data_IF_738630275652
#
_entry.id   IF_738630275652
#
_cell.length_a   1.000
_cell.length_b   1.000
_cell.length_c   1.000
_cell.angle_alpha   90.00
_cell.angle_beta   90.00
_cell.angle_gamma   90.00
#
_symmetry.space_group_name_H-M   'P 1'
#
loop_
_entity.id
_entity.type
_entity.pdbx_description
1 polymer ?
#
# COMPACT_ATOMS: atom_id res chain seq x y z
N UNK A 1 -14.68 -30.17 13.63
CA UNK A 1 -14.88 -28.80 13.18
C UNK A 1 -14.86 -28.26 11.78
N UNK A 2 -14.08 -28.97 10.94
CA UNK A 2 -13.68 -28.06 9.53
C UNK A 2 -14.56 -28.18 8.59
N UNK A 3 -15.53 -29.18 8.12
CA UNK A 3 -16.10 -28.69 7.27
C UNK A 3 -17.53 -27.98 7.05
N UNK A 4 -17.77 -27.17 8.70
CA UNK A 4 -19.07 -26.28 9.05
C UNK A 4 -18.42 -24.97 8.68
N UNK A 5 -17.01 -24.64 8.85
CA UNK A 5 -17.03 -23.40 8.54
C UNK A 5 -16.49 -22.81 7.49
N UNK A 6 -15.78 -24.06 6.31
CA UNK A 6 -15.57 -23.69 4.65
C UNK A 6 -16.79 -23.64 4.23
N UNK A 7 -18.13 -23.87 4.38
CA UNK A 7 -19.34 -24.23 4.13
C UNK A 7 -19.60 -22.68 4.31
N UNK A 8 -19.80 -22.01 5.62
CA UNK A 8 -19.81 -21.32 5.95
C UNK A 8 -19.14 -19.81 4.78
N UNK A 9 -17.68 -20.34 4.91
CA UNK A 9 -17.21 -18.95 4.07
C UNK A 9 -17.69 -18.80 2.78
N UNK A 10 -17.54 -19.85 1.96
CA UNK A 10 -18.65 -20.35 0.87
C UNK A 10 -19.74 -19.59 1.01
N UNK A 11 -20.71 -19.64 1.71
CA UNK A 11 -21.97 -19.11 1.64
C UNK A 11 -21.58 -17.32 1.96
N UNK A 12 -20.43 -17.14 2.90
CA UNK A 12 -20.47 -15.58 3.21
C UNK A 12 -19.66 -14.90 1.84
N UNK A 13 -18.72 -15.53 0.79
CA UNK A 13 -18.68 -15.28 -0.37
C UNK A 13 -19.54 -14.99 -1.16
N UNK A 14 -20.63 -15.99 -1.77
CA UNK A 14 -21.35 -15.51 -2.49
C UNK A 14 -22.19 -14.55 -2.28
N UNK A 15 -23.14 -14.65 -0.90
CA UNK A 15 -23.69 -13.17 -0.46
C UNK A 15 -23.00 -12.23 -1.03
N UNK A 16 -21.59 -12.01 -0.15
CA UNK A 16 -21.56 -10.71 -0.98
C UNK A 16 -20.58 -10.78 -2.18
N UNK A 17 -20.49 -11.01 -3.00
CA UNK A 17 -21.06 -11.51 -4.51
C UNK A 17 -22.36 -10.53 -5.18
N UNK A 18 -23.64 -11.31 -4.29
CA UNK A 18 -24.89 -10.82 -4.74
C UNK A 18 -25.25 -9.47 -4.35
N UNK A 19 -24.41 -9.33 -2.90
CA UNK A 19 -24.78 -7.66 -2.71
C UNK A 19 -23.71 -6.50 -3.53
N UNK A 20 -22.97 -7.12 -4.35
CA UNK A 20 -21.73 -6.72 -5.36
C UNK A 20 -22.93 -6.26 -6.64
N UNK A 21 -23.16 -7.50 -6.84
CA UNK A 21 -24.17 -7.19 -8.26
C UNK A 21 -25.65 -6.34 -7.87
N UNK A 22 -26.41 -5.99 -6.64
CA UNK A 22 -27.28 -5.69 -6.58
C UNK A 22 -27.32 -4.11 -6.36
N UNK A 23 -25.50 -3.39 -5.99
CA UNK A 23 -25.54 -2.27 -5.59
C UNK A 23 -25.02 -1.96 -7.36
N UNK A 24 -24.82 -2.16 -8.66
CA UNK A 24 -23.98 -1.76 -10.04
C UNK A 24 -25.68 -1.30 -10.31
N UNK A 25 -26.81 -1.31 -9.85
CA UNK A 25 -28.18 -0.96 -10.62
C UNK A 25 -28.95 0.22 -10.11
N UNK A 26 -28.07 0.95 -9.37
CA UNK A 26 -28.56 2.14 -9.06
C UNK A 26 -27.27 3.24 -8.45
N UNK A 27 -26.99 3.86 -9.57
CA UNK A 27 -26.78 5.53 -9.45
C UNK A 27 -26.01 5.88 -10.29
N UNK A 28 -25.94 6.54 -11.62
CA UNK A 28 -25.45 7.69 -12.19
C UNK A 28 -26.24 8.41 -11.88
N UNK A 29 -25.71 9.75 -11.48
CA UNK A 29 -25.25 11.21 -11.42
C UNK A 29 -25.51 11.62 -9.77
N UNK A 30 -24.63 11.85 -9.16
CA UNK A 30 -24.55 12.96 -7.92
C UNK A 30 -22.94 13.26 -7.60
N UNK A 31 -22.26 14.17 -8.63
CA UNK A 31 -21.72 15.22 -8.08
C UNK A 31 -21.50 16.37 -7.15
N UNK A 32 -21.56 16.20 -5.89
CA UNK A 32 -21.83 17.14 -4.87
C UNK A 32 -22.04 16.09 -3.60
N UNK A 33 -21.18 14.84 -2.93
CA UNK A 33 -21.26 14.99 -1.60
C UNK A 33 -20.56 15.61 -0.81
N UNK A 34 -21.24 16.89 -0.38
CA UNK A 34 -19.89 17.05 0.70
C UNK A 34 -19.77 16.06 1.56
N UNK A 35 -18.70 16.14 2.04
CA UNK A 35 -17.54 15.07 3.62
C UNK A 35 -18.59 15.70 4.47
N UNK A 36 -19.61 14.67 5.11
CA UNK A 36 -20.61 14.90 6.40
C UNK A 36 -19.51 14.60 7.45
N UNK A 37 -19.08 15.23 8.25
CA UNK A 37 -18.53 15.10 9.31
C UNK A 37 -19.83 14.31 9.94
N UNK A 38 -19.66 12.94 10.27
CA UNK A 38 -20.14 12.44 11.47
C UNK A 38 -20.18 13.31 12.93
N UNK A 39 -20.79 13.57 13.00
CA UNK A 39 -20.90 14.49 14.55
C UNK A 39 -21.21 13.51 15.57
N UNK A 40 -21.13 12.34 14.80
CA UNK A 40 -21.69 10.72 16.18
C UNK A 40 -19.92 10.49 15.42
N UNK A 41 -19.66 9.96 16.14
CA UNK A 41 -17.95 9.03 15.98
C UNK A 41 -19.06 7.49 16.66
N UNK A 42 -18.99 6.48 15.50
CA UNK A 42 -19.46 5.00 15.75
C UNK A 42 -19.11 4.52 16.41
N UNK A 43 -20.31 4.03 17.22
CA UNK A 43 -19.46 3.38 18.50
C UNK A 43 -19.05 1.73 18.15
N UNK A 44 -18.00 2.17 17.98
CA UNK A 44 -16.69 1.22 17.61
C UNK A 44 -16.55 0.11 18.67
N UNK A 45 -16.74 -1.46 19.33
CA UNK A 45 -16.25 -2.19 20.41
C UNK A 45 -14.53 -1.41 20.89
N UNK A 46 -14.72 -1.12 22.29
CA UNK A 46 -13.36 -0.46 22.37
C UNK A 46 -12.14 -2.04 22.51
N UNK A 47 -11.58 -1.95 21.37
CA UNK A 47 -9.86 -2.90 21.35
C UNK A 47 -8.87 -2.12 22.06
N UNK A 48 -8.59 -3.45 22.78
CA UNK A 48 -7.32 -3.59 23.59
C UNK A 48 -6.59 -4.36 23.38
N UNK A 49 -5.32 -3.58 22.32
CA UNK A 49 -4.47 -4.72 21.95
C UNK A 49 -3.44 -5.35 23.23
N UNK A 50 -3.35 -6.84 23.16
CA UNK A 50 -2.59 -7.42 23.99
C UNK A 50 -1.19 -6.76 23.85
N UNK A 51 -0.43 -6.96 25.13
CA UNK A 51 1.28 -6.89 24.96
C UNK A 51 1.85 -8.22 24.03
N UNK A 52 1.52 -9.15 23.76
CA UNK A 52 1.80 -9.64 22.77
C UNK A 52 1.68 -9.47 20.99
N UNK A 53 0.41 -8.45 20.91
CA UNK A 53 0.18 -7.68 19.57
C UNK A 53 1.07 -6.67 19.67
N UNK A 54 1.09 -5.78 21.18
CA UNK A 54 2.03 -4.55 20.86
C UNK A 54 3.47 -4.84 20.26
N UNK A 55 3.76 -6.06 20.80
CA UNK A 55 5.75 -6.55 20.48
C UNK A 55 5.46 -7.00 18.97
N UNK A 56 4.85 -7.56 18.81
CA UNK A 56 4.45 -8.22 17.17
C UNK A 56 4.29 -6.62 16.39
N UNK A 57 3.85 -6.12 16.55
CA UNK A 57 3.66 -4.95 15.90
C UNK A 57 4.61 -4.12 15.22
N UNK A 58 5.43 -4.41 15.93
CA UNK A 58 7.06 -3.92 15.94
C UNK A 58 7.96 -4.46 14.90
N UNK A 59 7.36 -5.56 14.47
CA UNK A 59 8.08 -6.77 13.18
C UNK A 59 7.41 -6.43 12.13
N UNK A 60 7.77 -6.53 10.56
CA UNK A 60 7.60 -7.12 9.50
C UNK A 60 6.80 -8.48 9.40
N UNK A 61 7.01 -9.09 10.23
CA UNK A 61 6.27 -10.32 10.28
C UNK A 61 4.66 -10.26 10.38
N UNK A 62 4.38 -9.35 11.35
CA UNK A 62 3.21 -9.17 12.02
C UNK A 62 1.76 -9.63 10.74
N UNK A 63 1.39 -9.85 10.69
CA UNK A 63 0.23 -10.83 10.07
C UNK A 63 -1.17 -10.15 9.85
N UNK A 64 -1.23 -9.16 8.93
CA UNK A 64 -2.19 -8.10 8.54
C UNK A 64 -3.42 -8.76 8.59
N UNK A 65 -3.63 -9.93 7.98
CA UNK A 65 -5.03 -10.38 7.55
C UNK A 65 -5.68 -10.66 9.01
N UNK A 66 -5.52 -11.12 10.31
CA UNK A 66 -5.86 -11.49 11.46
C UNK A 66 -6.74 -10.32 12.05
N UNK A 67 -6.45 -9.25 11.44
CA UNK A 67 -7.14 -7.71 12.22
C UNK A 67 -8.62 -6.91 11.25
N UNK A 68 -9.85 -6.56 12.24
CA UNK A 68 -10.25 -5.99 11.53
C UNK A 68 -10.47 -4.57 11.55
N UNK A 69 -11.40 -3.60 10.95
CA UNK A 69 -11.10 -2.41 10.76
C UNK A 69 -10.56 -1.55 12.01
N UNK A 70 -11.39 -1.57 12.66
CA UNK A 70 -11.47 -1.23 14.39
C UNK A 70 -10.16 -1.55 15.13
N UNK A 71 -9.54 -2.76 14.96
CA UNK A 71 -8.75 -3.47 15.47
C UNK A 71 -7.20 -2.89 14.87
N UNK A 72 -7.05 -2.64 13.34
CA UNK A 72 -6.20 -1.77 13.16
C UNK A 72 -6.42 -0.41 13.06
N UNK A 73 -7.41 -0.12 13.38
CA UNK A 73 -7.24 1.60 14.09
C UNK A 73 -6.49 1.97 15.36
N UNK A 74 -7.33 0.86 15.90
CA UNK A 74 -6.65 0.71 17.51
C UNK A 74 -4.85 1.12 17.41
N UNK A 75 -4.34 -0.09 16.19
CA UNK A 75 -3.05 -0.52 16.20
C UNK A 75 -2.23 0.94 15.60
N UNK A 76 -2.95 1.96 14.55
CA UNK A 76 -2.42 3.04 14.28
C UNK A 76 -2.59 4.01 15.26
N UNK A 77 -3.31 4.23 16.26
CA UNK A 77 -3.62 5.14 17.31
C UNK A 77 -2.57 4.70 18.09
N UNK A 78 -2.22 3.61 18.62
CA UNK A 78 -1.43 3.04 19.16
C UNK A 78 0.19 3.27 18.97
N UNK A 79 0.58 3.26 17.39
CA UNK A 79 1.96 4.08 17.01
C UNK A 79 2.24 5.10 17.05
N UNK A 80 1.10 6.00 16.98
CA UNK A 80 1.18 7.28 17.52
C UNK A 80 1.25 7.41 19.21
N UNK A 81 0.75 6.96 19.92
CA UNK A 81 1.15 7.23 20.94
C UNK A 81 2.77 6.49 21.54
N UNK A 82 2.90 5.13 20.88
CA UNK A 82 4.48 4.56 21.41
C UNK A 82 5.46 5.31 20.75
N UNK A 83 5.20 5.68 19.48
CA UNK A 83 6.41 6.71 18.84
C UNK A 83 6.85 8.27 19.65
N UNK A 84 5.82 8.69 20.54
CA UNK A 84 5.70 9.72 21.41
C UNK A 84 4.98 10.74 20.61
N UNK A 85 4.84 10.74 19.86
CA UNK A 85 4.27 11.61 18.88
C UNK A 85 3.12 12.62 19.44
N UNK A 86 1.81 11.92 20.01
CA UNK A 86 0.76 12.41 20.82
C UNK A 86 1.76 13.61 21.38
N UNK A 87 2.41 13.04 22.73
CA UNK A 87 3.00 13.53 23.75
C UNK A 87 3.70 14.69 23.17
N UNK A 88 4.69 14.46 22.32
CA UNK A 88 5.28 16.09 21.80
C UNK A 88 4.95 16.86 21.36
N UNK A 89 3.90 16.63 20.68
CA UNK A 89 3.13 17.74 19.77
C UNK A 89 1.77 18.26 19.94
N UNK A 90 1.47 17.33 20.98
CA UNK A 90 0.29 18.06 22.17
C UNK A 90 -1.07 17.52 21.34
N UNK A 91 -0.79 16.37 20.61
CA UNK A 91 -2.03 16.01 19.59
C UNK A 91 -3.25 15.55 20.73
N UNK A 92 -4.80 16.44 19.87
CA UNK A 92 -5.53 15.75 21.28
C UNK A 92 -6.10 14.01 20.67
N UNK A 93 -5.80 13.28 21.63
CA UNK A 93 -6.46 11.95 21.55
C UNK A 93 -7.49 11.54 21.10
N UNK A 94 -8.45 12.56 21.23
CA UNK A 94 -10.00 12.30 20.37
C UNK A 94 -9.68 12.76 19.13
N UNK A 95 -9.00 13.81 18.64
CA UNK A 95 -8.81 14.11 17.43
C UNK A 95 -8.11 13.52 16.58
N UNK A 96 -7.12 12.66 17.44
CA UNK A 96 -6.08 11.48 16.70
C UNK A 96 -6.75 10.18 16.05
N UNK A 97 -8.13 10.03 17.09
CA UNK A 97 -9.18 8.99 17.14
C UNK A 97 -10.06 9.05 15.76
N UNK A 98 -10.75 10.70 15.86
CA UNK A 98 -11.38 11.06 14.53
C UNK A 98 -11.09 11.09 13.07
N UNK A 99 -9.92 11.54 12.72
CA UNK A 99 -8.82 11.93 12.08
C UNK A 99 -8.19 10.12 11.54
N UNK A 100 -8.10 9.54 12.00
CA UNK A 100 -8.12 7.69 11.66
C UNK A 100 -9.27 7.49 11.04
N UNK A 101 -10.09 7.30 12.17
CA UNK A 101 -11.90 7.07 11.65
C UNK A 101 -11.83 7.73 10.29
N UNK A 102 -12.14 9.16 9.86
CA UNK A 102 -12.07 10.04 8.65
C UNK A 102 -10.92 9.81 7.39
N UNK A 103 -9.62 8.97 8.07
CA UNK A 103 -8.97 8.42 6.83
C UNK A 103 -9.49 7.39 6.15
N UNK A 104 -9.98 6.41 7.52
CA UNK A 104 -10.39 4.77 7.48
C UNK A 104 -11.61 5.17 5.81
N UNK A 105 -12.36 6.08 6.22
CA UNK A 105 -13.82 6.61 5.65
C UNK A 105 -13.11 6.71 4.29
N UNK A 106 -12.09 7.83 4.06
CA UNK A 106 -11.79 8.02 2.64
C UNK A 106 -10.76 6.90 1.74
N UNK A 107 -10.57 5.81 2.19
CA UNK A 107 -10.10 4.63 2.02
C UNK A 107 -11.20 3.87 0.90
N UNK A 108 -10.77 3.83 -0.42
CA UNK A 108 -11.87 2.98 -1.22
C UNK A 108 -11.34 1.54 -1.09
N UNK A 109 -12.49 0.65 -1.04
CA UNK A 109 -12.97 -0.89 -1.16
C UNK A 109 -12.63 -1.57 -2.73
N UNK A 110 -11.37 -1.17 -2.38
CA UNK A 110 -10.52 -1.79 -3.80
C UNK A 110 -9.83 -3.40 -3.55
N UNK A 111 -9.92 -4.14 -4.35
CA UNK A 111 -9.00 -5.33 -4.20
C UNK A 111 -7.52 -5.18 -3.24
N UNK A 112 -6.79 -4.28 -3.94
CA UNK A 112 -5.22 -3.75 -3.35
C UNK A 112 -5.43 -2.50 -2.89
N UNK A 113 -5.73 -1.36 -3.04
CA UNK A 113 -5.44 0.13 -2.77
C UNK A 113 -6.68 0.46 -1.93
N UNK A 114 -6.63 -0.43 -0.42
CA UNK A 114 -7.65 -0.03 0.25
C UNK A 114 -7.28 0.38 1.52
N UNK A 115 -7.85 0.57 2.52
CA UNK A 115 -7.64 0.59 4.22
C UNK A 115 -6.73 -0.43 5.00
N UNK A 116 -6.50 -1.58 3.74
CA UNK A 116 -5.50 -2.75 4.86
C UNK A 116 -4.22 -2.51 4.46
N UNK A 117 -4.31 -2.14 2.84
CA UNK A 117 -2.71 -1.55 2.21
C UNK A 117 -2.45 -0.74 3.23
N UNK A 118 -3.27 0.67 3.31
CA UNK A 118 -3.03 1.84 4.34
C UNK A 118 -2.15 1.03 5.50
N UNK A 119 -2.69 0.35 5.92
CA UNK A 119 -2.40 -0.09 7.17
C UNK A 119 -1.16 -0.66 7.22
N UNK A 120 -1.04 -1.71 6.04
CA UNK A 120 0.40 -2.40 5.86
C UNK A 120 2.21 -1.68 5.86
N UNK A 121 1.41 -0.11 4.74
CA UNK A 121 2.43 0.59 4.73
C UNK A 121 2.67 1.21 5.68
N UNK A 122 1.86 1.72 6.77
CA UNK A 122 1.78 2.07 8.05
C UNK A 122 2.20 1.42 9.37
N UNK A 123 2.51 0.22 9.61
CA UNK A 123 3.14 -0.92 9.76
C UNK A 123 4.01 -1.48 9.78
N UNK A 124 4.80 -1.25 8.26
CA UNK A 124 5.99 -1.14 7.88
C UNK A 124 6.81 -0.17 8.18
N UNK A 125 6.72 0.75 8.25
CA UNK A 125 7.00 2.08 8.35
C UNK A 125 7.32 2.32 10.15
N UNK A 126 5.95 1.62 10.56
CA UNK A 126 6.90 1.44 12.32
C UNK A 126 7.51 0.38 12.81
N UNK A 127 7.61 -0.31 11.98
CA UNK A 127 8.61 -1.59 11.97
C UNK A 127 10.16 -1.25 11.09
N UNK A 128 10.32 -0.12 10.09
CA UNK A 128 11.25 0.07 10.20
C UNK A 128 11.97 1.00 11.81
N UNK A 129 11.01 2.07 11.50
CA UNK A 129 11.61 3.08 12.89
C UNK A 129 12.03 1.98 14.31
N UNK A 130 11.04 1.01 14.30
CA UNK A 130 11.78 0.38 15.45
C UNK A 130 13.24 -0.28 15.07
N UNK A 131 13.06 -1.38 14.08
CA UNK A 131 14.37 -1.99 13.65
C UNK A 131 15.20 -0.94 13.35
N UNK A 132 15.51 -0.06 12.60
CA UNK A 132 16.40 0.48 12.17
C UNK A 132 17.37 1.93 13.18
N UNK A 133 16.32 2.01 14.35
CA UNK A 133 16.32 3.10 15.24
C UNK A 133 16.04 4.43 14.92
N UNK A 134 15.29 4.43 14.20
CA UNK A 134 15.22 6.30 13.53
C UNK A 134 14.64 7.04 14.17
N UNK A 135 14.45 7.21 15.30
CA UNK A 135 14.35 8.00 16.38
C UNK A 135 15.79 8.52 16.80
N UNK A 136 16.36 7.63 16.48
CA UNK A 136 18.21 8.07 16.98
C UNK A 136 18.99 8.99 15.78
N UNK A 137 17.94 9.06 14.34
CA UNK A 137 18.57 9.53 13.38
C UNK A 137 17.85 10.61 12.83
N UNK A 138 16.58 10.63 13.27
CA UNK A 138 15.54 11.47 12.80
C UNK A 138 15.28 12.35 13.74
N UNK A 139 14.33 13.93 13.81
CA UNK A 139 13.84 14.66 14.58
C UNK A 139 12.70 13.84 14.66
N UNK A 140 11.77 14.32 15.71
CA UNK A 140 10.24 13.95 16.01
C UNK A 140 9.62 14.70 14.98
N UNK A 141 10.01 15.35 14.38
CA UNK A 141 9.02 16.16 12.75
C UNK A 141 9.27 15.10 11.69
N UNK A 142 10.24 14.33 11.65
CA UNK A 142 10.64 14.01 10.46
C UNK A 142 9.76 12.33 10.45
N UNK A 143 9.80 11.74 11.57
CA UNK A 143 8.99 10.46 12.36
C UNK A 143 7.68 10.99 12.29
N UNK A 144 6.65 11.92 12.48
CA UNK A 144 5.25 12.57 12.41
C UNK A 144 5.18 12.50 10.96
N UNK A 145 6.08 12.89 9.74
CA UNK A 145 5.87 13.09 8.75
C UNK A 145 5.67 11.64 8.13
N UNK A 146 6.61 10.71 8.33
CA UNK A 146 6.73 9.32 7.73
C UNK A 146 5.54 8.86 8.12
N UNK A 147 5.26 8.64 9.31
CA UNK A 147 3.92 8.10 9.73
C UNK A 147 3.01 8.52 9.14
N UNK A 148 2.81 10.17 9.00
CA UNK A 148 1.36 10.90 8.44
C UNK A 148 1.41 10.53 6.77
N UNK A 149 2.52 10.36 6.55
CA UNK A 149 2.42 10.38 5.03
C UNK A 149 2.31 8.94 4.23
N UNK A 150 2.32 7.86 4.72
CA UNK A 150 2.65 6.56 5.25
C UNK A 150 0.75 6.43 5.28
N UNK A 151 0.28 7.18 6.66
CA UNK A 151 -1.33 6.74 6.53
C UNK A 151 -2.34 7.26 5.95
N UNK A 152 -1.60 8.31 4.55
CA UNK A 152 -2.31 8.98 3.87
C UNK A 152 -2.10 9.05 2.01
N UNK A 153 -1.25 7.97 1.93
CA UNK A 153 0.14 8.08 0.80
C UNK A 153 -1.28 7.49 -0.60
N UNK A 154 -2.67 7.03 -0.41
CA UNK A 154 -3.46 6.70 -1.04
C UNK A 154 -4.74 6.62 -1.19
N UNK A 155 -5.07 7.63 -0.31
CA UNK A 155 -6.18 8.47 -0.06
C UNK A 155 -7.41 8.23 -1.59
N UNK A 156 -8.04 7.73 -1.60
CA UNK A 156 -9.53 7.57 -2.56
C UNK A 156 -9.02 7.28 -3.76
N UNK A 157 -8.41 6.49 -3.65
CA UNK A 157 -7.39 5.51 -4.73
C UNK A 157 -8.88 5.54 -5.80
N UNK A 158 -8.94 5.18 -7.21
CA UNK A 158 -10.06 4.98 -7.91
C UNK A 158 -10.10 3.47 -8.57
N UNK A 159 -8.82 2.77 -8.47
CA UNK A 159 -8.53 1.23 -8.55
C UNK A 159 -7.81 1.10 -9.89
N UNK A 160 -7.66 2.50 -10.88
CA UNK A 160 -6.94 2.08 -11.70
C UNK A 160 -5.79 3.32 -11.87
N UNK A 161 -4.67 3.05 -12.21
CA UNK A 161 -3.65 3.35 -12.18
C UNK A 161 -3.17 5.19 -12.95
N UNK A 162 -1.80 5.66 -12.46
CA UNK A 162 -1.85 7.00 -13.60
C UNK A 162 -2.12 6.97 -15.13
N UNK A 163 -1.56 5.45 -15.51
CA UNK A 163 -1.51 5.37 -17.23
C UNK A 163 -3.06 5.38 -17.64
N UNK A 164 -3.67 4.42 -17.23
CA UNK A 164 -5.26 4.55 -17.30
C UNK A 164 -6.09 6.06 -17.30
N UNK A 165 -5.65 6.80 -16.34
CA UNK A 165 -6.31 8.43 -15.55
C UNK A 165 -5.98 8.97 -16.81
N UNK A 166 -4.56 9.32 -17.21
CA UNK A 166 -4.09 9.91 -18.70
C UNK A 166 -4.45 9.86 -20.09
N UNK A 167 -5.23 7.90 -20.12
CA UNK A 167 -4.97 7.92 -21.47
C UNK A 167 -6.28 7.65 -21.49
N UNK A 168 -7.51 7.60 -20.27
CA UNK A 168 -8.78 8.07 -20.32
C UNK A 168 -9.12 9.33 -20.21
N UNK A 169 -7.96 9.86 -19.90
CA UNK A 169 -8.51 11.60 -19.93
C UNK A 169 -9.54 11.83 -19.38
N UNK A 170 -9.27 11.13 -17.73
CA UNK A 170 -9.98 11.49 -16.25
C UNK A 170 -9.90 13.11 -15.89
N UNK A 171 -11.06 13.20 -15.43
CA UNK A 171 -11.12 14.63 -14.61
C UNK A 171 -9.51 14.86 -13.52
N UNK A 172 -9.19 13.64 -13.16
CA UNK A 172 -7.94 13.40 -12.43
C UNK A 172 -7.01 13.67 -13.63
N UNK A 173 -6.65 13.89 -14.13
CA UNK A 173 -5.62 13.23 -15.12
C UNK A 173 -5.78 14.84 -15.76
N UNK A 174 -7.16 14.93 -16.09
CA UNK A 174 -7.25 16.96 -16.65
C UNK A 174 -6.76 18.26 -15.56
N UNK A 175 -7.12 17.61 -14.26
CA UNK A 175 -7.18 18.94 -13.27
C UNK A 175 -5.50 18.96 -12.93
N UNK A 176 -4.96 17.57 -12.90
CA UNK A 176 -3.16 17.62 -12.24
C UNK A 176 -2.42 17.93 -13.84
N UNK A 177 -3.00 17.96 -15.15
CA UNK A 177 -1.93 18.15 -15.52
C UNK A 177 -1.08 17.13 -16.39
N UNK A 178 -1.89 15.55 -16.02
CA UNK A 178 -1.12 14.49 -16.51
C UNK A 178 -0.04 14.27 -15.61
N UNK A 179 0.54 15.09 -14.61
CA UNK A 179 1.86 15.22 -13.67
C UNK A 179 1.02 14.37 -12.61
N UNK A 180 1.42 13.07 -12.04
CA UNK A 180 1.12 12.32 -10.80
C UNK A 180 -0.16 12.23 -10.21
N UNK A 181 -1.15 12.57 -11.24
CA UNK A 181 -2.58 12.24 -11.10
C UNK A 181 -3.04 11.99 -10.01
N UNK A 182 -2.90 10.63 -9.57
CA UNK A 182 -3.07 10.01 -8.14
C UNK A 182 -2.76 10.40 -7.15
N UNK A 183 -1.40 10.53 -7.16
CA UNK A 183 -0.62 11.17 -5.86
C UNK A 183 -0.59 12.33 -5.39
N UNK A 184 -1.09 13.16 -6.32
CA UNK A 184 -1.61 14.74 -6.07
C UNK A 184 -2.56 14.83 -5.48
N UNK A 185 -3.57 13.85 -6.07
CA UNK A 185 -5.21 13.78 -5.38
C UNK A 185 -4.99 12.54 -3.82
N UNK A 186 -4.46 12.03 -3.59
CA UNK A 186 -3.88 11.62 -2.53
C UNK A 186 -3.94 12.43 -1.60
N UNK A 187 -2.82 13.32 -1.46
CA UNK A 187 -2.60 14.56 -0.75
C UNK A 187 -3.10 15.43 -0.68
N UNK A 188 -3.77 15.26 -2.28
CA UNK A 188 -4.72 16.71 -1.66
C UNK A 188 -6.11 16.25 -0.59
N UNK A 189 -6.45 15.37 -0.84
CA UNK A 189 -7.67 14.40 0.04
C UNK A 189 -7.16 14.45 2.00
N UNK A 190 -5.63 14.29 1.70
CA UNK A 190 -5.19 14.26 3.24
C UNK A 190 -5.60 15.23 3.77
N UNK A 191 -5.08 16.54 2.87
CA UNK A 191 -5.13 17.96 3.28
C UNK A 191 -6.44 18.94 3.60
N UNK A 192 -7.42 18.13 2.58
CA UNK A 192 -8.91 18.17 2.97
C UNK A 192 -9.29 17.90 3.97
N UNK A 193 -8.68 17.08 4.70
CA UNK A 193 -8.94 15.60 5.90
C UNK A 193 -8.55 17.07 7.14
N UNK A 194 -7.32 17.11 6.91
CA UNK A 194 -6.69 18.35 8.10
C UNK A 194 -7.27 19.41 8.43
N UNK A 195 -8.56 19.68 7.07
CA UNK A 195 -8.73 21.16 7.27
C UNK A 195 -9.90 21.60 7.57
N UNK A 196 -10.67 19.67 8.52
CA UNK A 196 -11.50 20.34 9.39
C UNK A 196 -11.31 20.27 10.40
N UNK A 197 -11.98 20.86 11.69
CA UNK A 197 -11.00 21.20 12.82
C UNK A 197 -11.18 19.75 14.01
N UNK A 198 -12.17 18.71 13.67
CA UNK A 198 -12.42 17.78 14.34
C UNK A 198 -11.48 16.53 13.94
N UNK A 199 -10.94 17.04 12.80
CA UNK A 199 -9.58 15.48 12.26
C UNK A 199 -8.10 16.51 12.29
N UNK A 200 -8.08 17.57 12.35
CA UNK A 200 -6.46 18.24 12.50
C UNK A 200 -6.26 17.84 13.73
N UNK A 201 -4.93 16.83 13.21
CA UNK A 201 -4.22 16.86 14.45
C UNK A 201 -3.11 17.56 14.46
N UNK A 202 -3.12 18.47 13.72
CA UNK A 202 -1.60 19.67 13.54
C UNK A 202 -2.52 20.88 14.05
N UNK A 203 -3.35 21.05 14.80
CA UNK A 203 -4.09 21.92 15.52
C UNK A 203 -3.11 23.19 16.69
N UNK A 204 -2.22 22.20 16.90
CA UNK A 204 -1.13 22.83 18.39
C UNK A 204 0.02 23.05 17.52
N UNK A 205 0.33 22.83 16.19
CA UNK A 205 1.36 23.33 15.48
C UNK A 205 1.17 24.90 15.27
N UNK A 206 2.54 25.59 15.44
CA UNK A 206 2.75 26.69 15.14
C UNK A 206 2.69 27.06 13.68
N UNK A 207 2.54 28.03 12.77
CA UNK A 207 2.35 27.91 11.36
C UNK A 207 3.62 27.77 10.47
N UNK A 208 4.51 27.64 10.87
CA UNK A 208 6.20 27.48 10.27
C UNK A 208 6.17 25.99 10.45
N UNK A 209 6.29 25.19 11.54
CA UNK A 209 6.26 23.90 11.84
C UNK A 209 5.04 23.00 11.09
N UNK A 210 3.96 23.53 11.06
CA UNK A 210 2.69 23.12 10.21
C UNK A 210 3.33 23.41 8.29
N UNK A 211 3.60 24.12 7.95
CA UNK A 211 4.54 23.97 6.54
C UNK A 211 5.55 23.13 6.69
N UNK A 212 6.17 22.87 7.58
CA UNK A 212 7.08 22.19 6.96
C UNK A 212 6.73 20.64 7.16
N UNK A 213 6.01 20.54 8.08
CA UNK A 213 4.93 19.10 7.93
C UNK A 213 4.51 19.01 6.80
N UNK A 214 3.54 19.63 6.40
CA UNK A 214 2.86 19.85 4.82
C UNK A 214 4.02 19.54 3.96
N UNK A 215 4.72 20.05 4.05
CA UNK A 215 5.85 20.12 2.64
C UNK A 215 6.40 18.92 2.74
N UNK A 216 6.94 18.45 3.71
CA UNK A 216 7.54 16.73 4.03
C UNK A 216 6.52 16.22 3.43
N UNK A 217 5.52 15.95 4.02
CA UNK A 217 4.24 15.30 3.70
C UNK A 217 3.84 14.95 1.82
N UNK A 218 3.73 16.18 1.68
CA UNK A 218 3.70 16.21 0.15
C UNK A 218 4.64 15.62 -0.85
N UNK A 219 6.25 16.26 -0.49
CA UNK A 219 6.99 15.54 -0.75
C UNK A 219 7.35 13.81 -0.79
N UNK A 220 6.45 13.25 0.38
CA UNK A 220 6.81 11.72 0.41
C UNK A 220 5.78 10.91 -0.51
N UNK A 221 5.07 11.95 -0.26
CA UNK A 221 3.13 11.23 -0.97
C UNK A 221 3.29 11.11 -2.49
N UNK A 222 4.13 12.25 -2.84
CA UNK A 222 4.51 12.47 -4.55
C UNK A 222 5.22 11.62 -4.88
N UNK A 223 5.95 10.68 -3.51
CA UNK A 223 7.51 10.08 -3.90
C UNK A 223 7.60 8.60 -4.33
N UNK A 224 5.67 8.20 -4.23
CA UNK A 224 5.19 6.80 -3.94
C UNK A 224 4.97 6.67 -5.48
N UNK A 225 4.77 7.35 -6.40
CA UNK A 225 4.46 7.49 -8.03
C UNK A 225 5.64 6.73 -7.98
N UNK A 226 5.57 5.22 -9.07
CA UNK A 226 6.50 4.44 -9.52
C UNK A 226 7.04 4.89 -10.58
N UNK A 227 6.01 5.93 -11.43
CA UNK A 227 6.98 5.94 -12.96
C UNK A 227 8.41 7.45 -12.13
N UNK A 228 8.53 7.72 -10.93
CA UNK A 228 9.68 8.03 -10.47
C UNK A 228 10.81 7.35 -9.44
N UNK A 229 10.64 6.03 -9.67
CA UNK A 229 11.29 4.95 -8.87
C UNK A 229 12.84 5.18 -9.33
N UNK A 230 12.92 5.21 -10.58
CA UNK A 230 14.48 4.96 -11.14
C UNK A 230 15.08 6.34 -10.66
N UNK A 231 14.47 7.80 -10.66
CA UNK A 231 14.82 9.15 -10.41
C UNK A 231 15.57 8.92 -8.65
N UNK A 232 14.18 8.70 -8.03
CA UNK A 232 14.81 8.85 -6.51
C UNK A 232 15.51 8.01 -6.32
N UNK A 233 15.53 6.38 -6.83
CA UNK A 233 17.09 5.64 -6.09
C UNK A 233 18.03 5.88 -6.65
N UNK A 234 18.04 6.29 -8.09
CA UNK A 234 19.37 6.61 -8.55
C UNK A 234 19.92 7.80 -7.88
N UNK A 235 19.37 8.96 -7.73
CA UNK A 235 19.64 9.90 -6.28
C UNK A 235 20.09 9.62 -5.09
N UNK A 236 19.04 8.70 -4.76
CA UNK A 236 19.67 7.97 -3.03
C UNK A 236 21.01 7.27 -3.31
N UNK A 237 21.21 6.32 -4.53
CA UNK A 237 22.69 5.64 -4.46
C UNK A 237 23.80 6.85 -4.59
N UNK A 238 23.56 8.06 -4.81
CA UNK A 238 24.41 9.05 -5.57
C UNK A 238 25.04 9.09 -4.11
N UNK A 239 23.87 9.46 -2.61
CA UNK A 239 24.12 9.86 -1.81
C UNK A 239 24.78 8.62 -0.47
N UNK A 240 24.29 7.74 -0.74
CA UNK A 240 24.43 6.72 0.25
C UNK A 240 26.19 6.32 0.49
N UNK A 241 26.78 5.70 0.18
CA UNK A 241 27.91 6.05 0.31
C UNK A 241 29.16 6.74 1.43
N UNK A 242 28.65 8.52 1.01
CA UNK A 242 28.91 9.16 1.96
C UNK A 242 27.77 9.91 3.07
N UNK A 243 26.74 9.61 3.63
CA UNK A 243 25.43 9.93 3.81
C UNK A 243 25.69 10.51 4.81
N UNK A 244 25.02 12.05 4.80
CA UNK A 244 25.50 12.93 6.30
C UNK A 244 24.03 13.16 6.56
N UNK A 245 23.97 12.58 7.80
CA UNK A 245 22.16 12.68 8.11
C UNK A 245 21.89 14.07 9.02
N UNK A 246 23.06 14.87 8.73
CA UNK A 246 22.68 17.03 9.26
C UNK A 246 22.50 17.62 7.62
N UNK A 247 22.71 16.82 6.66
CA UNK A 247 22.29 17.28 5.37
C UNK A 247 20.60 17.14 4.95
N UNK A 248 20.40 18.12 4.80
CA UNK A 248 18.57 17.80 4.67
C UNK A 248 18.07 17.32 3.41
N UNK A 249 18.86 18.08 2.45
CA UNK A 249 18.76 16.62 1.08
C UNK A 249 18.87 15.21 1.06
N UNK A 250 19.94 14.88 1.75
CA UNK A 250 19.95 13.68 2.16
C UNK A 250 18.84 12.46 3.23
N UNK A 251 18.67 13.46 4.21
CA UNK A 251 17.53 13.41 4.94
C UNK A 251 16.35 13.06 4.20
N UNK A 252 15.59 13.61 3.12
CA UNK A 252 15.01 14.07 2.44
C UNK A 252 15.30 12.67 1.66
N UNK A 253 15.74 12.86 1.07
CA UNK A 253 15.82 11.68 -0.27
C UNK A 253 15.64 9.41 0.66
N UNK A 254 16.41 9.89 2.16
CA UNK A 254 16.07 8.53 2.69
C UNK A 254 15.01 8.63 3.04
N UNK A 255 14.33 9.36 3.67
CA UNK A 255 12.88 9.78 3.76
C UNK A 255 11.71 8.84 2.23
N UNK A 256 11.92 9.71 0.95
CA UNK A 256 11.38 8.95 0.11
C UNK A 256 11.52 7.90 -0.40
N UNK A 257 12.65 6.90 0.17
CA UNK A 257 13.35 5.75 -0.51
C UNK A 257 12.53 4.76 0.86
N UNK A 258 12.72 5.52 2.32
CA UNK A 258 11.88 5.04 3.70
C UNK A 258 10.00 4.43 2.80
N UNK A 259 9.65 5.16 2.80
CA UNK A 259 8.02 5.73 2.40
C UNK A 259 7.47 4.28 0.92
N UNK A 260 8.51 4.66 0.35
CA UNK A 260 8.75 3.71 -1.06
C UNK A 260 8.71 2.38 -0.33
N UNK A 261 9.89 2.34 0.45
CA UNK A 261 10.09 0.38 1.23
C UNK A 261 9.11 -0.16 1.87
N UNK A 262 8.56 0.90 2.04
CA UNK A 262 7.10 0.49 2.92
C UNK A 262 5.73 0.26 1.94
N UNK A 263 5.82 0.75 0.89
CA UNK A 263 4.34 0.99 0.25
C UNK A 263 4.56 -0.09 -0.59
N UNK A 264 5.98 -0.84 -0.96
CA UNK A 264 5.95 -2.09 -1.85
C UNK A 264 6.42 -3.54 -1.11
N UNK A 265 5.98 -3.21 0.26
CA UNK A 265 6.49 -3.79 0.92
C UNK A 265 6.29 -5.11 1.32
N UNK A 266 5.15 -5.84 0.62
CA UNK A 266 4.13 -7.09 0.79
C UNK A 266 5.09 -8.34 0.90
N UNK A 267 6.19 -8.24 -0.46
CA UNK A 267 6.93 -9.59 -0.19
C UNK A 267 8.24 -9.89 0.65
N UNK A 268 8.02 -8.58 1.27
CA UNK A 268 9.03 -8.35 2.92
C UNK A 268 8.45 -9.68 3.45
N UNK A 269 7.11 -9.45 3.68
CA UNK A 269 5.93 -10.37 4.94
C UNK A 269 6.27 -11.85 4.73
N UNK A 270 6.24 -12.86 5.70
CA UNK A 270 6.10 -14.30 5.10
C UNK A 270 5.10 -14.48 4.57
N UNK A 271 5.31 -15.68 4.03
CA UNK A 271 5.00 -15.55 2.77
C UNK A 271 3.12 -16.11 2.41
N UNK A 272 2.99 -16.37 3.54
CA UNK A 272 1.30 -16.33 4.39
C UNK A 272 0.75 -15.01 3.55
N UNK A 273 1.54 -14.31 4.75
CA UNK A 273 0.79 -12.98 4.60
C UNK A 273 1.45 -11.99 3.40
N UNK A 274 1.96 -12.22 2.06
CA UNK A 274 2.51 -12.03 1.34
C UNK A 274 1.94 -12.19 -0.04
N UNK A 275 1.42 -13.43 0.06
CA UNK A 275 0.73 -14.27 -0.91
C UNK A 275 -0.66 -13.71 -1.30
N UNK A 276 -1.63 -13.67 -0.38
CA UNK A 276 -2.77 -12.88 -0.89
C UNK A 276 -2.66 -11.48 -1.62
N UNK A 277 -1.70 -11.17 -1.41
CA UNK A 277 -1.80 -9.97 -1.85
C UNK A 277 -1.49 -9.11 -3.30
N UNK A 278 -0.92 -10.37 -3.70
CA UNK A 278 -0.38 -11.02 -5.42
C UNK A 278 -2.10 -11.06 -5.76
N UNK A 279 -2.97 -11.38 -5.55
CA UNK A 279 -4.39 -11.59 -5.89
C UNK A 279 -4.83 -10.21 -5.60
N UNK A 280 -5.73 -9.93 -4.86
CA UNK A 280 -5.38 -8.94 -4.60
C UNK A 280 -5.32 -7.49 -6.01
N UNK A 281 -4.06 -7.78 -5.94
CA UNK A 281 -2.74 -6.56 -6.96
C UNK A 281 -3.55 -6.93 -8.24
N UNK A 282 -3.28 -8.34 -8.48
CA UNK A 282 -3.75 -9.08 -10.07
C UNK A 282 -5.77 -8.87 -10.62
N UNK A 283 -6.36 -8.75 -9.08
CA UNK A 283 -7.52 -8.60 -9.40
C UNK A 283 -7.64 -6.93 -9.81
N UNK A 284 -7.08 -6.00 -9.52
CA UNK A 284 -7.20 -4.59 -9.82
C UNK A 284 -6.85 -4.03 -10.98
N UNK A 285 -5.32 -4.75 -11.68
CA UNK A 285 -4.91 -4.86 -13.00
C UNK A 285 -5.52 -5.33 -13.82
N UNK A 286 -6.28 -6.61 -13.37
CA UNK A 286 -6.90 -6.95 -14.40
C UNK A 286 -8.49 -6.30 -14.88
N UNK A 287 -8.80 -5.96 -13.74
CA UNK A 287 -10.21 -5.13 -13.94
C UNK A 287 -9.71 -3.88 -14.61
N UNK A 288 -8.44 -3.07 -14.02
CA UNK A 288 -8.00 -2.17 -15.12
C UNK A 288 -7.85 -2.46 -16.73
N UNK A 289 -6.96 -3.78 -16.83
CA UNK A 289 -6.89 -4.17 -18.54
C UNK A 289 -8.22 -4.30 -19.35
N UNK A 290 -9.26 -5.46 -18.21
CA UNK A 290 -10.37 -5.32 -19.25
C UNK A 290 -10.69 -4.38 -19.90
N UNK A 291 -10.98 -3.39 -18.37
CA UNK A 291 -11.42 -2.07 -18.81
C UNK A 291 -11.23 -0.83 -19.73
N UNK A 292 -9.55 -1.22 -20.27
CA UNK A 292 -8.91 -0.45 -21.06
C UNK A 292 -9.01 -0.87 -22.93
N UNK A 293 -9.54 -2.76 -22.69
CA UNK A 293 -9.60 -3.40 -23.77
C UNK A 293 -11.34 -2.96 -24.00
N UNK A 294 -12.03 -2.71 -23.51
CA UNK A 294 -13.59 -2.52 -23.74
C UNK A 294 -13.58 -1.22 -24.22
N UNK A 295 -12.70 0.21 -23.90
CA UNK A 295 -12.52 1.44 -24.15
C UNK A 295 -11.93 1.54 -25.24
N UNK A 296 -11.09 0.69 -25.87
CA UNK A 296 -10.41 0.57 -26.86
C UNK A 296 -8.97 1.33 -26.65
N UNK A 297 -8.29 1.58 -25.33
CA UNK A 297 -7.35 2.23 -24.63
C UNK A 297 -6.17 1.29 -24.60
N UNK A 298 -5.03 1.53 -24.90
CA UNK A 298 -3.75 0.55 -24.49
C UNK A 298 -3.81 0.33 -23.39
N UNK A 299 -3.10 -0.92 -23.45
CA UNK A 299 -3.07 -2.30 -22.36
C UNK A 299 -1.61 -2.62 -21.79
N UNK A 300 -0.83 -2.42 -20.69
CA UNK A 300 0.20 -2.90 -20.11
C UNK A 300 0.53 -4.23 -20.42
N UNK A 301 1.33 -5.05 -20.68
CA UNK A 301 1.75 -6.10 -20.61
C UNK A 301 1.44 -7.01 -19.60
N UNK A 302 2.12 -6.58 -18.95
CA UNK A 302 1.93 -6.91 -17.37
C UNK A 302 1.08 -6.28 -16.37
N UNK A 303 -0.26 -5.76 -17.03
CA UNK A 303 -1.66 -6.51 -16.02
C UNK A 303 -2.59 -7.01 -16.90
N UNK A 304 -2.25 -7.65 -18.44
CA UNK A 304 -3.01 -8.80 -19.06
C UNK A 304 -3.16 -9.87 -18.67
N UNK A 305 -4.49 -10.02 -18.18
CA UNK A 305 -4.93 -11.34 -17.82
C UNK A 305 -4.78 -12.47 -18.72
N UNK A 306 -4.21 -12.35 -20.01
CA UNK A 306 -4.13 -13.63 -20.99
C UNK A 306 -2.51 -13.92 -20.85
N UNK A 307 -1.69 -12.58 -20.47
CA UNK A 307 0.00 -12.59 -20.25
C UNK A 307 0.73 -12.96 -18.88
N UNK A 308 -0.14 -12.80 -17.72
CA UNK A 308 0.51 -12.56 -16.36
C UNK A 308 -0.03 -13.76 -15.94
N UNK A 309 0.39 -14.46 -15.08
CA UNK A 309 0.55 -15.18 -14.18
C UNK A 309 1.24 -14.46 -12.57
N UNK A 310 1.02 -14.94 -11.00
CA UNK A 310 1.46 -14.90 -10.32
C UNK A 310 2.83 -15.05 -10.14
N UNK A 311 3.99 -15.97 -10.90
CA UNK A 311 5.29 -15.59 -10.49
C UNK A 311 5.54 -14.68 -11.39
N UNK A 312 5.18 -14.98 -12.54
CA UNK A 312 5.96 -14.07 -13.44
C UNK A 312 5.90 -11.88 -13.25
N UNK A 313 4.18 -11.79 -12.50
CA UNK A 313 4.35 -10.60 -12.03
C UNK A 313 5.29 -10.43 -10.80
N UNK A 314 5.51 -11.02 -10.11
CA UNK A 314 6.40 -10.82 -8.79
C UNK A 314 7.74 -11.19 -8.98
N UNK A 315 8.16 -12.41 -9.82
CA UNK A 315 9.87 -12.54 -10.13
C UNK A 315 10.48 -11.25 -10.64
N UNK A 316 10.48 -10.15 -11.58
CA UNK A 316 10.59 -9.13 -11.96
C UNK A 316 10.32 -7.80 -11.38
N UNK A 317 9.62 -8.17 -10.27
CA UNK A 317 9.63 -7.09 -9.70
C UNK A 317 10.81 -6.91 -8.21
N UNK A 318 10.28 -8.30 -7.84
CA UNK A 318 11.31 -8.78 -6.74
C UNK A 318 12.55 -8.63 -7.66
N UNK A 319 12.96 -8.77 -8.43
CA UNK A 319 14.51 -8.95 -8.66
C UNK A 319 14.95 -7.77 -8.76
N UNK A 320 14.16 -7.13 -9.71
CA UNK A 320 14.75 -5.30 -10.02
C UNK A 320 14.27 -4.32 -9.76
N UNK A 321 13.29 -4.41 -9.07
CA UNK A 321 12.79 -3.34 -8.13
C UNK A 321 12.98 -3.50 -6.10
N UNK A 322 12.33 -4.45 -5.88
CA UNK A 322 12.53 -4.91 -4.26
C UNK A 322 13.71 -4.75 -4.01
N UNK A 323 14.61 -6.02 -4.44
CA UNK A 323 16.04 -6.09 -4.05
C UNK A 323 16.75 -5.20 -4.25
N UNK A 324 16.72 -4.63 -5.13
CA UNK A 324 17.74 -3.47 -5.50
C UNK A 324 17.72 -2.22 -4.20
N UNK A 325 16.45 -1.80 -4.28
CA UNK A 325 15.97 -0.52 -3.64
C UNK A 325 16.33 -1.48 -1.78
N UNK A 326 15.92 -2.60 -1.27
CA UNK A 326 16.36 -2.80 -0.02
C UNK A 326 18.11 -3.00 0.52
N UNK A 327 18.76 -3.36 -1.01
CA UNK A 327 20.08 -3.83 -0.80
C UNK A 327 20.70 -1.88 -0.82
N UNK A 328 19.77 -1.05 -1.26
CA UNK A 328 20.66 0.13 -0.77
C UNK A 328 20.18 1.05 0.42
N UNK A 329 19.36 0.36 0.64
CA UNK A 329 18.91 0.93 2.39
C UNK A 329 19.63 0.32 3.52
N UNK A 330 19.92 -0.99 2.88
CA UNK A 330 21.08 -2.06 4.34
C UNK A 330 22.36 -1.23 3.89
N UNK A 331 22.92 -0.46 3.28
CA UNK A 331 23.80 0.17 3.47
C UNK A 331 24.38 0.71 4.78
N UNK A 332 22.79 1.85 5.28
CA UNK A 332 23.35 2.38 6.25
C UNK A 332 22.44 1.97 7.25
N UNK A 333 21.42 0.61 6.99
CA UNK A 333 20.87 0.00 8.16
C UNK A 333 21.18 -1.16 7.78
N UNK A 334 22.70 -2.18 8.33
CA UNK A 334 22.54 -3.88 7.88
C UNK A 334 21.61 -4.61 8.82
N UNK A 335 21.11 -4.04 9.84
CA UNK A 335 20.05 -5.20 10.18
C UNK A 335 18.67 -5.31 9.71
N UNK A 336 18.57 -4.89 8.56
CA UNK A 336 17.26 -4.97 7.49
C UNK A 336 17.75 -6.64 6.49
N UNK A 337 18.97 -6.65 6.71
CA UNK A 337 19.38 -7.69 5.76
C UNK A 337 18.50 -9.22 6.36
N UNK A 338 18.64 -9.53 7.27
CA UNK A 338 17.83 -10.64 7.68
C UNK A 338 16.33 -10.35 8.06
N UNK A 339 15.95 -9.35 8.39
CA UNK A 339 14.22 -9.22 8.53
C UNK A 339 13.77 -9.06 7.18
N UNK A 340 14.41 -8.35 6.17
CA UNK A 340 13.95 -7.80 5.05
C UNK A 340 14.35 -7.86 3.82
N UNK A 341 15.61 -8.40 3.58
CA UNK A 341 16.50 -8.95 2.19
C UNK A 341 16.51 -9.89 2.13
N UNK A 342 16.13 -11.11 3.45
CA UNK A 342 16.57 -12.39 3.28
C UNK A 342 14.79 -12.73 3.14
N UNK A 343 13.93 -12.40 3.42
CA UNK A 343 12.82 -12.86 2.78
C UNK A 343 12.08 -12.65 1.53
N UNK A 344 12.91 -11.24 1.15
CA UNK A 344 12.75 -10.64 -0.58
C UNK A 344 13.40 -12.14 -1.96
N UNK A 345 14.92 -12.38 -1.13
CA UNK A 345 15.50 -13.54 -1.72
C UNK A 345 14.64 -15.19 -1.70
N UNK A 346 13.95 -15.28 -0.53
CA UNK A 346 13.69 -16.17 -0.51
C UNK A 346 11.85 -16.14 -1.21
N UNK A 347 11.52 -15.19 -1.34
CA UNK A 347 10.01 -15.16 -1.93
C UNK A 347 10.29 -15.28 -3.42
N UNK A 348 11.84 -14.17 -4.11
CA UNK A 348 12.09 -14.21 -5.74
C UNK A 348 12.62 -16.29 -5.72
N UNK A 349 13.06 -16.93 -5.06
CA UNK A 349 13.79 -18.18 -5.34
C UNK A 349 12.32 -19.11 -5.24
N UNK A 350 11.36 -18.85 -4.58
CA UNK A 350 9.73 -19.79 -4.71
C UNK A 350 9.04 -19.07 -5.62
N UNK A 351 9.02 -17.89 -6.25
CA UNK A 351 8.66 -17.97 -7.58
C UNK A 351 8.81 -18.63 -8.58
N UNK A 352 10.75 -18.28 -8.65
CA UNK A 352 11.14 -18.49 -9.71
C UNK A 352 10.69 -20.48 -9.94
N UNK A 353 10.99 -21.08 -8.66
CA UNK A 353 10.64 -22.29 -8.63
C UNK A 353 9.14 -22.75 -9.05
N UNK A 354 8.06 -22.04 -8.25
CA UNK A 354 6.88 -21.84 -8.94
C UNK A 354 6.33 -22.04 -10.64
N UNK A 355 7.27 -20.68 -11.24
CA UNK A 355 7.45 -20.49 -13.13
C UNK A 355 8.02 -21.50 -13.65
N UNK A 356 9.01 -22.31 -12.98
CA UNK A 356 9.28 -23.95 -13.57
C UNK A 356 8.28 -24.75 -13.38
N UNK A 357 7.30 -24.68 -12.25
CA UNK A 357 6.53 -25.83 -12.29
C UNK A 357 5.19 -25.58 -12.98
N UNK A 358 5.00 -24.01 -13.36
CA UNK A 358 4.15 -24.03 -14.08
C UNK A 358 4.17 -23.89 -15.82
N UNK A 359 5.40 -23.69 -15.75
CA UNK A 359 6.20 -24.23 -17.75
C UNK A 359 5.95 -25.37 -17.97
N UNK A 360 6.48 -26.43 -17.20
CA UNK A 360 6.39 -28.01 -17.17
C UNK A 360 4.98 -28.62 -16.96
N UNK A 361 4.25 -27.95 -16.60
CA UNK A 361 2.47 -28.12 -16.82
C UNK A 361 2.00 -27.77 -18.11
N UNK A 362 2.54 -26.71 -18.60
CA UNK A 362 2.08 -26.08 -19.58
C UNK A 362 2.23 -27.26 -20.89
N UNK A 363 3.74 -27.63 -20.54
CA UNK A 363 4.47 -28.28 -21.67
C UNK A 363 3.71 -29.66 -21.74
N UNK A 364 3.00 -30.24 -20.63
CA UNK A 364 2.38 -31.24 -20.77
C UNK A 364 1.05 -31.41 -21.32
N UNK A 365 0.71 -30.23 -20.84
CA UNK A 365 -0.80 -30.31 -21.51
C UNK A 365 -0.83 -30.15 -23.14
N UNK A 366 0.20 -29.05 -23.86
CA UNK A 366 0.71 -28.83 -24.78
C UNK A 366 0.54 -30.09 -26.00
N UNK A 367 1.96 -31.20 -25.02
CA UNK A 367 1.87 -32.40 -25.61
C UNK A 367 0.41 -33.33 -25.67
N UNK A 368 0.08 -33.06 -24.35
CA UNK A 368 -1.11 -34.25 -24.88
C UNK A 368 -2.30 -33.43 -25.70
N UNK A 369 -2.79 -32.38 -25.96
CA UNK A 369 -3.30 -31.39 -27.06
C UNK A 369 -2.72 -31.84 -28.40
N UNK A 370 -1.53 -32.09 -28.65
CA UNK A 370 -1.11 -32.27 -29.65
C UNK A 370 -1.19 -33.69 -30.31
N UNK A 371 -1.30 -34.56 -28.89
CA UNK A 371 -1.49 -36.01 -29.50
C UNK A 371 -2.76 -36.08 -29.62
N UNK A 372 -3.80 -35.46 -29.26
CA UNK A 372 -5.05 -35.83 -29.17
C UNK A 372 -5.49 -35.56 -30.88
N UNK A 373 -5.11 -34.32 -31.03
CA UNK A 373 -4.99 -33.80 -32.75
C UNK A 373 -4.59 -34.46 -33.66
N UNK A 374 -3.35 -35.84 -33.63
CA UNK A 374 -2.92 -36.59 -34.24
C UNK A 374 -3.65 -37.95 -34.35
N UNK A 375 -4.32 -38.04 -33.43
CA UNK A 375 -5.17 -39.16 -33.26
C UNK A 375 -6.60 -39.27 -34.04
N UNK A 376 -6.93 -37.91 -34.03
CA UNK A 376 -8.33 -37.49 -34.85
C UNK A 376 -8.43 -37.57 -36.27
N UNK A 377 -7.15 -38.00 -36.73
CA UNK A 377 -7.47 -37.76 -38.76
C UNK A 377 -6.90 -39.36 -38.55
N UNK A 378 -7.05 -40.17 -38.17
CA UNK A 378 -7.35 -41.61 -38.36
C UNK A 378 -8.46 -42.32 -38.38
N UNK A 379 -9.53 -41.75 -39.04
CA UNK A 379 -10.55 -42.63 -38.70
C UNK A 379 -11.45 -42.23 -40.06
#
# INVERSE_FOLDING_TARGET
MKVVEIEKCRNDIKNLREEMASRNNSNFLEDNKKLTPRRDVPSYPKYMLSAQTVDALKKPAFDVWLWEANEMLSCLEHMYHDLGLVKDFNINPITLKRWLLCIHDNYKNNPFHNFRHCFCVTQMMYSMICLCSLQEKFTQVDILILMTAAVCHDLDHPGFNNTYQINARTELAVRYNDISPLENHHCAVAFQIFSQPDCNIFSNFDPEAFKQIRQGTITLILATDMARHGEILDSFKQKVDNFDYTDEEHVTCLKMVLIKCCDISNEVRPMEVAEPWVDCLLEEYFMQSDREKAEGLPVAPFMDREKVTKPTAQIGFIKFVLIPMFETVMKLFPQIEEAMVQPLRESRDRYEELKQIDDAMNEVQKKKSENLTMGGKKK
#
